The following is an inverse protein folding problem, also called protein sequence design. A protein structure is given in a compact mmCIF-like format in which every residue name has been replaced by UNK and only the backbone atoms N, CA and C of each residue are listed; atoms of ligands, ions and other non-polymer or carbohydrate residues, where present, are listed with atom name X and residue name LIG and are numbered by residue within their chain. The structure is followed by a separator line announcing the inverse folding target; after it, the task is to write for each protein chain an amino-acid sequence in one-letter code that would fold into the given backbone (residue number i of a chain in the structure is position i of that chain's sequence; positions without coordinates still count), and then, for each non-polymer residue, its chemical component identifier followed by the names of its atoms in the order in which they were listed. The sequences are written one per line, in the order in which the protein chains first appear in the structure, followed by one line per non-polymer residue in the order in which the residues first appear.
data_IF_994591365892
#
_entry.id   IF_994591365892
#
_cell.length_a   1.000
_cell.length_b   1.000
_cell.length_c   1.000
_cell.angle_alpha   90.00
_cell.angle_beta   90.00
_cell.angle_gamma   90.00
#
_symmetry.space_group_name_H-M   'P 1'
#
loop_
_entity.id
_entity.type
_entity.pdbx_description
1 polymer ?
#
# COMPACT_ATOMS: atom_id res chain seq x y z
N UNK A 1 41.17 -36.09 -4.88
CA UNK A 1 41.88 -35.07 -5.50
C UNK A 1 41.69 -34.47 -6.93
N UNK A 2 40.98 -33.25 -7.40
CA UNK A 2 41.11 -32.07 -6.16
C UNK A 2 39.65 -31.76 -6.26
N UNK A 3 38.96 -30.57 -5.46
CA UNK A 3 38.32 -29.84 -5.74
C UNK A 3 36.85 -30.36 -4.87
N UNK A 4 36.40 -31.01 -3.31
CA UNK A 4 35.79 -31.43 -2.89
C UNK A 4 35.22 -29.95 -2.05
N UNK A 5 36.02 -28.93 -1.51
CA UNK A 5 36.17 -27.85 -0.98
C UNK A 5 35.89 -26.26 -1.02
N UNK A 6 34.33 -26.15 -1.49
CA UNK A 6 34.27 -24.75 -0.99
C UNK A 6 32.67 -24.63 -0.32
N UNK A 7 31.99 -26.17 -0.70
CA UNK A 7 30.33 -25.29 0.27
C UNK A 7 30.59 -25.53 2.22
N UNK A 8 30.69 -24.27 2.57
CA UNK A 8 30.66 -24.52 3.88
C UNK A 8 29.69 -24.40 4.31
N UNK A 9 29.16 -25.63 5.17
CA UNK A 9 27.73 -25.58 5.76
C UNK A 9 26.91 -24.87 5.60
N UNK A 10 25.39 -24.68 4.93
CA UNK A 10 24.40 -24.41 5.11
C UNK A 10 23.59 -24.72 6.40
N UNK A 11 23.70 -24.16 7.28
CA UNK A 11 23.21 -24.90 8.92
C UNK A 11 21.43 -24.38 8.96
N UNK A 12 20.51 -25.39 9.04
CA UNK A 12 19.33 -25.44 9.03
C UNK A 12 19.17 -25.05 10.94
N UNK A 13 19.00 -23.45 11.58
CA UNK A 13 18.38 -23.29 12.70
C UNK A 13 17.03 -23.39 13.08
N UNK A 14 16.80 -24.45 13.54
CA UNK A 14 15.19 -23.85 13.94
C UNK A 14 14.94 -23.19 15.81
N UNK A 15 14.54 -22.32 15.31
CA UNK A 15 14.14 -21.29 15.88
C UNK A 15 12.53 -20.88 16.65
N UNK A 16 12.19 -22.06 17.54
CA UNK A 16 10.94 -21.74 18.01
C UNK A 16 10.30 -20.63 18.20
N UNK A 17 9.83 -19.80 17.17
CA UNK A 17 9.41 -18.46 17.67
C UNK A 17 7.57 -18.52 18.26
N UNK A 18 7.01 -18.54 19.36
CA UNK A 18 5.96 -18.20 19.50
C UNK A 18 5.35 -16.84 19.17
N UNK A 19 4.17 -16.58 18.98
CA UNK A 19 3.19 -15.77 18.17
C UNK A 19 2.39 -14.79 19.29
N UNK A 20 3.20 -13.49 19.64
CA UNK A 20 2.56 -12.81 20.66
C UNK A 20 2.75 -11.35 20.14
N UNK A 21 2.02 -10.24 19.81
CA UNK A 21 2.20 -9.11 20.21
C UNK A 21 2.42 -8.51 18.73
N UNK A 22 1.35 -8.02 17.77
CA UNK A 22 1.54 -6.78 17.18
C UNK A 22 1.12 -5.61 17.89
N UNK A 23 2.47 -5.10 18.48
CA UNK A 23 2.49 -3.77 19.23
C UNK A 23 2.15 -2.65 18.07
N UNK A 24 1.36 -2.07 17.94
CA UNK A 24 0.96 -0.81 17.16
C UNK A 24 2.22 0.22 18.03
N UNK A 25 3.02 0.81 17.62
CA UNK A 25 3.57 1.92 17.62
C UNK A 25 3.25 3.10 17.66
N UNK A 26 2.84 3.13 19.42
CA UNK A 26 1.81 4.40 19.65
C UNK A 26 3.10 5.12 20.30
N UNK A 27 3.74 5.99 19.78
CA UNK A 27 4.85 6.69 21.23
C UNK A 27 4.14 7.20 22.39
N UNK A 28 4.58 7.06 23.26
CA UNK A 28 3.89 7.35 24.90
C UNK A 28 4.04 9.05 24.97
N UNK A 29 5.02 9.72 24.14
CA UNK A 29 4.82 11.15 24.38
C UNK A 29 4.83 11.70 22.94
N UNK A 30 4.33 12.35 21.94
CA UNK A 30 3.97 12.87 20.82
C UNK A 30 3.44 13.97 21.05
N UNK A 31 4.21 14.68 21.03
CA UNK A 31 3.92 16.39 20.67
C UNK A 31 3.05 16.51 19.40
N UNK A 32 2.04 17.08 19.80
CA UNK A 32 0.78 17.20 18.95
C UNK A 32 1.57 18.27 17.85
N UNK A 33 1.76 18.09 16.14
CA UNK A 33 2.51 19.20 15.47
C UNK A 33 1.90 20.44 15.50
N UNK A 34 3.19 21.67 15.02
CA UNK A 34 2.42 22.78 14.66
C UNK A 34 1.37 22.59 13.62
N UNK A 35 0.45 23.69 13.63
CA UNK A 35 -0.37 24.00 12.40
C UNK A 35 0.47 23.73 10.77
N UNK A 36 0.03 23.02 9.70
CA UNK A 36 0.76 23.30 8.61
C UNK A 36 0.76 24.76 8.26
N UNK A 37 -0.67 25.59 8.32
CA UNK A 37 -0.52 27.05 7.79
C UNK A 37 0.42 27.91 8.70
N UNK A 38 0.65 27.04 10.26
CA UNK A 38 1.63 28.47 10.52
C UNK A 38 3.08 28.18 10.64
N UNK A 39 3.58 26.88 9.86
CA UNK A 39 5.06 26.52 9.43
C UNK A 39 5.16 26.72 8.46
N UNK A 40 4.74 26.95 6.99
CA UNK A 40 4.54 26.85 5.75
C UNK A 40 3.60 28.39 5.16
N UNK A 41 4.81 28.77 4.35
CA UNK A 41 3.65 30.27 3.65
C UNK A 41 2.75 29.73 3.02
N UNK A 42 1.70 29.07 3.51
CA UNK A 42 0.40 28.61 2.55
C UNK A 42 -0.98 29.83 2.95
N UNK A 43 -1.44 29.66 1.77
CA UNK A 43 -2.84 31.27 2.05
C UNK A 43 -3.98 29.98 1.79
N UNK A 44 -5.26 29.83 2.65
CA UNK A 44 -6.13 29.93 2.59
C UNK A 44 -7.11 30.27 1.43
N UNK A 45 -7.52 29.11 0.61
CA UNK A 45 -8.48 29.72 -0.49
C UNK A 45 -9.53 30.24 -0.16
N UNK A 46 -10.29 30.97 -1.63
CA UNK A 46 -11.71 31.29 -0.98
C UNK A 46 -12.74 30.30 -0.69
N UNK A 47 -12.85 29.76 0.03
CA UNK A 47 -13.77 28.63 0.58
C UNK A 47 -14.64 28.82 1.75
N UNK A 48 -15.83 28.72 1.86
CA UNK A 48 -16.75 29.16 2.91
C UNK A 48 -16.39 28.72 3.99
N UNK A 49 -16.57 29.14 5.17
CA UNK A 49 -16.40 28.17 6.50
C UNK A 49 -17.61 27.29 7.14
N UNK A 50 -17.12 26.16 7.76
CA UNK A 50 -18.23 25.04 8.21
C UNK A 50 -18.89 25.88 9.25
N UNK A 51 -20.24 25.74 9.62
CA UNK A 51 -21.33 26.42 10.22
C UNK A 51 -21.57 24.71 10.47
N UNK A 52 -22.69 25.18 12.11
CA UNK A 52 -23.39 24.23 12.53
C UNK A 52 -24.27 23.57 11.80
N UNK A 53 -25.21 24.46 11.24
CA UNK A 53 -26.19 24.15 10.15
C UNK A 53 -25.56 22.76 8.95
N UNK A 54 -24.41 23.27 8.60
CA UNK A 54 -23.35 22.40 7.36
C UNK A 54 -23.19 20.99 7.90
N UNK A 55 -23.01 20.96 9.22
CA UNK A 55 -22.90 19.32 10.42
C UNK A 55 -24.31 19.15 10.51
N UNK A 56 -25.51 20.12 10.46
CA UNK A 56 -26.73 19.23 10.56
C UNK A 56 -26.74 18.35 9.04
N UNK A 57 -26.58 19.16 7.98
CA UNK A 57 -27.18 18.58 6.96
C UNK A 57 -26.10 17.01 6.53
N UNK A 58 -24.86 17.17 7.15
CA UNK A 58 -24.04 15.93 6.87
C UNK A 58 -24.22 14.86 7.52
N UNK A 59 -25.23 15.29 9.02
CA UNK A 59 -26.35 13.81 9.92
C UNK A 59 -27.28 13.77 9.01
N UNK A 60 -28.01 14.67 8.28
CA UNK A 60 -28.62 14.34 7.61
C UNK A 60 -28.62 13.31 6.51
N UNK A 61 -27.89 13.55 5.55
CA UNK A 61 -27.35 12.49 4.44
C UNK A 61 -27.08 11.41 5.11
N UNK A 62 -26.05 11.87 6.35
CA UNK A 62 -25.33 10.66 6.88
C UNK A 62 -26.52 9.70 8.16
N UNK A 63 -27.88 9.40 7.60
CA UNK A 63 -28.47 8.67 8.48
C UNK A 63 -29.26 9.61 9.92
N UNK A 64 -28.73 10.83 9.91
CA UNK A 64 -29.90 11.47 10.62
C UNK A 64 -29.16 11.96 11.77
N UNK A 65 -29.72 12.62 12.82
CA UNK A 65 -29.02 14.43 13.78
C UNK A 65 -28.11 13.70 14.95
N UNK A 66 -28.39 12.02 15.08
CA UNK A 66 -27.59 11.30 15.80
C UNK A 66 -26.53 10.53 15.44
N UNK A 67 -26.15 10.72 13.85
CA UNK A 67 -25.03 10.10 13.26
C UNK A 67 -23.57 10.07 13.83
N UNK A 68 -23.08 8.58 14.12
CA UNK A 68 -22.03 8.57 14.58
C UNK A 68 -21.16 8.72 13.33
N UNK A 69 -21.22 8.97 12.38
CA UNK A 69 -21.11 8.99 11.04
C UNK A 69 -20.42 10.34 10.85
N UNK A 70 -20.66 11.36 11.64
CA UNK A 70 -20.46 12.91 11.77
C UNK A 70 -19.99 13.04 12.88
N UNK A 71 -18.48 13.12 12.50
CA UNK A 71 -17.55 13.58 14.12
C UNK A 71 -17.17 14.79 13.95
N UNK A 72 -17.30 15.31 15.03
CA UNK A 72 -17.05 16.91 15.56
C UNK A 72 -16.33 16.71 16.53
N UNK A 73 -15.75 15.89 17.65
CA UNK A 73 -15.51 15.94 19.35
C UNK A 73 -13.85 16.05 18.48
N UNK A 74 -13.17 17.14 19.28
CA UNK A 74 -12.25 17.58 18.71
C UNK A 74 -11.00 16.85 18.78
N UNK A 75 -10.68 15.97 20.22
CA UNK A 75 -9.98 14.83 20.27
C UNK A 75 -9.98 13.64 19.21
N UNK A 76 -11.22 13.37 18.72
CA UNK A 76 -11.58 12.38 17.88
C UNK A 76 -11.32 12.92 16.32
N UNK A 77 -11.51 13.98 15.76
CA UNK A 77 -11.32 14.78 15.10
C UNK A 77 -9.88 15.08 14.55
N UNK A 78 -8.84 15.01 15.71
CA UNK A 78 -7.49 15.50 15.84
C UNK A 78 -6.92 14.59 15.07
N UNK A 79 -7.39 13.09 15.17
CA UNK A 79 -6.79 12.06 14.17
C UNK A 79 -6.59 11.78 12.84
N UNK A 80 -7.47 12.97 12.34
CA UNK A 80 -7.67 12.87 10.81
C UNK A 80 -6.77 13.94 10.29
N UNK A 81 -6.31 14.99 11.09
CA UNK A 81 -5.83 16.03 10.97
C UNK A 81 -4.68 15.80 10.81
N UNK A 82 -4.01 14.82 11.29
CA UNK A 82 -2.17 14.74 11.63
C UNK A 82 -1.66 13.22 10.54
N UNK A 83 -0.65 13.70 9.93
CA UNK A 83 -0.01 12.42 8.66
C UNK A 83 -0.05 11.50 9.63
N UNK A 84 0.86 10.24 8.57
CA UNK A 84 0.99 9.11 9.55
C UNK A 84 2.46 9.43 9.95
N UNK A 85 3.61 10.77 9.11
CA UNK A 85 4.64 10.78 9.85
C UNK A 85 4.82 11.85 11.27
N UNK A 86 3.83 12.47 11.32
CA UNK A 86 3.42 13.89 11.88
C UNK A 86 4.28 15.02 11.99
N UNK A 87 4.24 14.69 10.86
CA UNK A 87 5.19 16.10 9.77
C UNK A 87 4.46 17.43 9.43
N UNK A 88 2.94 16.58 9.31
CA UNK A 88 2.09 18.15 9.16
C UNK A 88 0.91 18.00 9.97
N UNK A 89 -0.14 18.97 10.11
CA UNK A 89 -1.60 19.17 11.13
C UNK A 89 -2.14 19.89 10.36
N UNK A 90 -2.79 19.90 10.18
CA UNK A 90 -4.62 20.54 9.81
C UNK A 90 -5.67 20.87 11.05
N UNK A 91 -6.56 21.70 10.49
CA UNK A 91 -7.26 22.25 11.87
C UNK A 91 -8.71 21.99 11.47
N UNK A 92 -9.19 21.20 10.84
CA UNK A 92 -10.24 20.82 10.18
C UNK A 92 -11.45 20.33 11.35
N UNK A 93 -12.29 20.56 11.47
CA UNK A 93 -13.82 20.59 12.21
C UNK A 93 -14.95 19.34 12.10
N UNK A 94 -14.65 18.35 11.19
CA UNK A 94 -15.76 17.85 11.02
C UNK A 94 -14.82 16.24 10.26
N UNK A 95 -15.25 15.13 10.60
CA UNK A 95 -15.19 13.92 9.25
C UNK A 95 -16.33 13.47 9.71
N UNK A 96 -16.45 13.07 8.31
CA UNK A 96 -17.87 12.42 7.61
C UNK A 96 -17.37 11.16 6.87
N UNK A 97 -18.06 9.98 7.14
CA UNK A 97 -17.87 9.02 6.98
C UNK A 97 -19.24 8.03 6.33
N UNK A 98 -19.26 8.61 4.44
CA UNK A 98 -20.23 7.49 4.32
C UNK A 98 -20.05 6.33 3.66
N UNK A 99 -20.96 5.60 3.49
CA UNK A 99 -21.19 3.55 3.34
C UNK A 99 -21.10 3.30 2.03
N UNK A 100 -21.44 4.70 1.65
CA UNK A 100 -22.21 4.26 -0.06
C UNK A 100 -21.70 5.32 -0.98
N UNK A 101 -21.78 5.01 -2.99
CA UNK A 101 -21.45 6.24 -3.49
C UNK A 101 -22.48 7.27 -3.57
N UNK A 102 -23.70 6.92 -3.23
CA UNK A 102 -24.97 8.00 -3.83
C UNK A 102 -24.93 8.97 -2.27
N UNK A 103 -23.86 8.67 -0.96
CA UNK A 103 -23.71 9.37 0.37
C UNK A 103 -22.61 10.24 -0.31
N UNK A 104 -21.72 9.68 -0.95
CA UNK A 104 -20.56 10.53 -1.28
C UNK A 104 -20.83 11.81 -2.52
N UNK A 105 -21.78 11.49 -3.09
CA UNK A 105 -22.36 12.14 -4.11
C UNK A 105 -23.03 13.31 -3.28
N UNK A 106 -24.00 12.94 -2.51
CA UNK A 106 -24.90 13.77 -2.05
C UNK A 106 -24.07 14.85 -1.36
N UNK A 107 -22.98 14.39 -0.23
CA UNK A 107 -22.17 15.23 0.39
C UNK A 107 -20.95 16.09 -0.29
N UNK A 108 -20.55 15.74 -1.55
CA UNK A 108 -19.54 16.64 -2.22
C UNK A 108 -20.80 17.84 -3.25
N UNK A 109 -21.59 16.94 -3.74
CA UNK A 109 -22.95 18.30 -4.09
C UNK A 109 -23.28 19.19 -3.40
N UNK A 110 -23.31 18.96 -1.53
CA UNK A 110 -23.66 20.27 -0.84
C UNK A 110 -22.26 20.90 -0.75
N UNK A 111 -21.39 20.11 -0.49
CA UNK A 111 -20.00 21.26 -0.17
C UNK A 111 -19.65 21.60 -1.57
N UNK A 112 -19.75 21.47 -3.03
CA UNK A 112 -19.62 22.48 -3.94
C UNK A 112 -20.80 23.66 -3.78
N UNK A 113 -22.03 23.11 -3.74
CA UNK A 113 -23.26 24.46 -3.58
C UNK A 113 -22.93 25.33 -1.93
N UNK A 114 -22.06 25.16 -0.98
CA UNK A 114 -21.44 25.82 -0.28
C UNK A 114 -19.89 26.03 -0.17
N UNK A 115 -19.38 25.61 -1.21
CA UNK A 115 -17.84 25.97 -1.41
C UNK A 115 -17.36 25.94 0.08
N UNK A 116 -17.40 24.36 0.28
CA UNK A 116 -16.60 24.12 1.36
C UNK A 116 -15.79 23.29 0.98
N UNK A 117 -14.31 23.25 1.26
CA UNK A 117 -13.47 22.33 1.25
C UNK A 117 -13.26 20.86 1.20
N UNK A 118 -12.74 19.80 0.68
CA UNK A 118 -12.99 18.66 0.92
C UNK A 118 -11.67 17.85 1.04
N UNK A 119 -11.05 17.56 1.87
CA UNK A 119 -10.22 16.23 2.00
C UNK A 119 -10.54 14.65 1.99
N UNK A 120 -10.15 14.17 0.54
CA UNK A 120 -10.25 12.93 0.90
C UNK A 120 -9.35 11.91 1.37
N UNK A 121 -10.11 11.08 2.16
CA UNK A 121 -8.60 10.49 3.26
C UNK A 121 -9.47 8.82 3.56
N UNK A 122 -8.41 7.95 2.77
CA UNK A 122 -8.50 6.57 3.36
C UNK A 122 -7.96 6.22 4.61
N UNK A 123 -6.80 5.09 4.58
CA UNK A 123 -5.66 4.59 5.83
C UNK A 123 -5.14 5.54 6.73
N UNK A 124 -5.32 7.03 5.97
CA UNK A 124 -4.36 8.05 6.77
C UNK A 124 -2.76 7.44 6.42
N UNK A 125 -2.56 6.46 5.74
CA UNK A 125 -0.62 6.05 5.50
C UNK A 125 -0.11 7.00 4.53
N UNK A 126 -0.58 7.85 3.64
CA UNK A 126 0.62 8.83 2.90
C UNK A 126 1.77 9.45 3.65
N UNK A 127 2.78 9.56 2.74
CA UNK A 127 3.76 10.24 3.36
C UNK A 127 4.16 11.47 2.80
N UNK A 128 3.25 12.04 2.21
CA UNK A 128 3.58 13.37 1.32
C UNK A 128 2.71 14.64 1.99
N UNK A 129 1.89 14.07 2.97
CA UNK A 129 0.99 15.30 3.50
C UNK A 129 -0.67 15.29 2.91
N UNK A 130 -0.70 14.61 1.66
CA UNK A 130 -1.93 14.84 0.98
C UNK A 130 -3.11 14.33 1.42
N UNK A 131 -2.69 13.18 2.36
CA UNK A 131 -4.05 12.88 3.41
C UNK A 131 -4.63 13.36 4.31
N UNK A 132 -4.39 14.64 4.81
CA UNK A 132 -5.20 15.20 5.70
C UNK A 132 -5.06 16.98 5.04
N UNK A 133 -6.24 17.61 5.88
CA UNK A 133 -6.44 18.78 5.86
C UNK A 133 -4.61 19.76 6.14
N UNK A 134 -5.13 20.99 5.26
CA UNK A 134 -3.95 22.41 5.74
C UNK A 134 -4.36 23.10 6.57
N UNK A 135 -5.77 23.29 6.28
CA UNK A 135 -6.29 23.93 7.00
C UNK A 135 -7.64 23.95 7.79
N UNK A 136 -9.05 24.01 7.52
CA UNK A 136 -10.45 24.00 8.00
C UNK A 136 -10.92 22.67 6.70
N UNK A 137 -10.71 22.31 5.75
CA UNK A 137 -11.04 20.92 5.11
C UNK A 137 -12.03 20.11 6.00
N UNK A 138 -13.29 19.56 5.38
CA UNK A 138 -14.24 18.94 5.45
C UNK A 138 -13.16 17.17 5.05
N UNK A 139 -13.37 16.70 6.29
CA UNK A 139 -12.32 15.44 5.69
C UNK A 139 -13.38 13.91 5.65
N UNK A 140 -13.23 13.65 4.47
CA UNK A 140 -14.01 12.41 3.88
C UNK A 140 -13.39 11.35 3.86
N UNK A 141 -13.72 10.64 4.64
CA UNK A 141 -13.08 9.55 5.15
C UNK A 141 -14.20 8.31 4.62
N UNK A 142 -12.93 7.46 3.61
CA UNK A 142 -13.80 5.91 3.26
C UNK A 142 -13.82 5.21 3.83
N UNK A 143 -13.44 5.04 4.95
CA UNK A 143 -13.32 4.05 6.05
C UNK A 143 -15.07 2.74 6.06
N UNK A 144 -15.58 3.15 6.11
CA UNK A 144 -16.68 2.30 5.71
C UNK A 144 -17.50 2.17 4.72
N UNK A 145 -16.44 2.28 3.55
CA UNK A 145 -16.88 1.38 2.17
C UNK A 145 -16.12 0.70 2.01
N UNK A 146 -16.13 -0.28 2.89
CA UNK A 146 -15.22 -1.75 2.91
C UNK A 146 -15.54 -2.95 2.50
N UNK A 147 -16.96 -2.86 1.66
CA UNK A 147 -17.42 -4.03 1.09
C UNK A 147 -16.58 -4.78 0.19
N UNK A 148 -16.19 -6.15 0.16
CA UNK A 148 -15.79 -6.60 -1.38
C UNK A 148 -17.07 -7.02 -1.74
N UNK A 149 -17.72 -6.88 -3.06
CA UNK A 149 -18.44 -7.15 -3.72
C UNK A 149 -19.04 -8.28 -4.49
N UNK A 150 -17.67 -8.88 -4.89
CA UNK A 150 -17.30 -9.87 -6.10
C UNK A 150 -16.03 -10.22 -5.97
N UNK A 151 -15.47 -11.12 -6.13
CA UNK A 151 -14.66 -12.37 -6.45
C UNK A 151 -14.63 -13.23 -7.30
N UNK A 152 -14.22 -12.85 -9.18
CA UNK A 152 -14.40 -13.74 -9.91
C UNK A 152 -13.06 -14.56 -10.27
N UNK A 153 -13.01 -15.91 -9.36
CA UNK A 153 -11.71 -16.55 -9.92
C UNK A 153 -11.33 -17.02 -11.04
N UNK A 154 -12.42 -17.37 -11.98
CA UNK A 154 -12.10 -17.57 -13.20
C UNK A 154 -11.49 -16.56 -14.31
N UNK A 155 -11.97 -15.20 -13.74
CA UNK A 155 -11.46 -14.04 -14.53
C UNK A 155 -9.90 -13.52 -13.79
N UNK A 156 -9.79 -13.79 -12.28
CA UNK A 156 -8.92 -13.11 -11.80
C UNK A 156 -9.50 -11.68 -11.21
N UNK A 157 -10.74 -11.28 -11.07
CA UNK A 157 -11.24 -10.00 -11.06
C UNK A 157 -12.18 -9.68 -9.38
N UNK A 158 -11.51 -8.55 -9.05
CA UNK A 158 -12.02 -8.18 -7.63
C UNK A 158 -13.04 -7.04 -7.92
N UNK A 159 -14.18 -6.95 -7.29
CA UNK A 159 -15.09 -5.76 -7.48
C UNK A 159 -15.01 -5.27 -6.18
N UNK A 160 -14.44 -3.94 -5.53
CA UNK A 160 -14.85 -3.77 -3.91
C UNK A 160 -15.26 -2.55 -3.80
N UNK A 161 -15.56 -1.79 -2.65
CA UNK A 161 -15.24 -0.24 -2.37
C UNK A 161 -14.18 0.24 -1.89
N UNK A 162 -13.57 1.33 -1.74
CA UNK A 162 -12.61 1.93 -2.08
C UNK A 162 -12.03 1.90 -0.45
N UNK A 163 -12.69 1.55 0.44
CA UNK A 163 -12.39 1.87 1.63
C UNK A 163 -11.69 0.43 2.34
N UNK A 164 -11.60 -0.54 1.43
CA UNK A 164 -11.27 -2.10 1.72
C UNK A 164 -9.83 -2.08 2.22
N UNK A 165 -9.43 -2.49 3.11
CA UNK A 165 -8.30 -2.60 3.96
C UNK A 165 -7.08 -3.65 2.76
N UNK A 166 -6.36 -3.17 2.65
CA UNK A 166 -5.28 -4.23 1.40
C UNK A 166 -4.51 -5.74 2.01
N UNK A 167 -4.90 -5.48 3.05
CA UNK A 167 -4.53 -7.07 3.85
C UNK A 167 -5.61 -7.96 3.81
N UNK A 168 -6.62 -7.12 4.27
CA UNK A 168 -8.01 -7.68 4.05
C UNK A 168 -8.39 -8.43 2.51
N UNK A 169 -8.02 -7.69 1.66
CA UNK A 169 -8.00 -7.92 -0.01
C UNK A 169 -7.18 -9.10 0.08
N UNK A 170 -6.26 -8.76 0.10
CA UNK A 170 -5.07 -10.21 -0.06
C UNK A 170 -5.52 -11.70 0.71
N UNK A 171 -6.02 -11.38 2.32
CA UNK A 171 -6.85 -12.72 2.10
C UNK A 171 -7.95 -12.90 1.75
N UNK A 172 -8.96 -12.49 1.28
CA UNK A 172 -10.12 -12.66 0.48
C UNK A 172 -9.63 -13.18 -0.78
N UNK A 173 -9.10 -12.55 -1.88
CA UNK A 173 -8.62 -13.43 -2.88
C UNK A 173 -7.55 -14.01 -3.28
N UNK A 174 -6.77 -14.74 -1.47
CA UNK A 174 -5.71 -15.53 -1.31
C UNK A 174 -6.62 -16.78 -1.44
N UNK A 175 -7.69 -16.90 -0.59
CA UNK A 175 -8.44 -18.06 -0.38
C UNK A 175 -9.42 -18.13 -1.49
N UNK A 176 -9.14 -17.71 -2.80
CA UNK A 176 -9.76 -18.28 -3.74
C UNK A 176 -8.40 -18.59 -4.46
N UNK A 177 -7.13 -18.68 -4.45
CA UNK A 177 -6.06 -18.72 -5.51
C UNK A 177 -5.41 -17.68 -5.96
N UNK A 178 -5.86 -16.37 -5.45
CA UNK A 178 -5.81 -15.29 -6.21
C UNK A 178 -4.48 -14.39 -5.57
N UNK A 179 -3.61 -13.61 -5.80
CA UNK A 179 -3.31 -12.42 -5.01
C UNK A 179 -3.31 -11.32 -5.11
N UNK A 180 -3.48 -10.06 -4.68
CA UNK A 180 -3.26 -9.18 -5.03
C UNK A 180 -2.04 -8.61 -5.77
N UNK A 181 -1.95 -7.38 -6.74
CA UNK A 181 -1.12 -7.52 -7.92
C UNK A 181 -0.15 -6.28 -7.24
N UNK A 182 -0.36 -5.78 -6.04
CA UNK A 182 0.39 -4.98 -5.16
C UNK A 182 0.50 -5.26 -3.86
N UNK A 183 1.57 -5.15 -3.35
CA UNK A 183 1.98 -5.26 -1.95
C UNK A 183 3.18 -4.31 -1.14
N UNK A 184 2.89 -3.66 0.33
CA UNK A 184 3.65 -2.84 0.94
C UNK A 184 3.07 -2.90 1.81
N UNK A 185 4.47 -1.88 2.87
CA UNK A 185 4.71 -2.17 4.05
C UNK A 185 3.34 -1.51 5.29
N UNK A 186 2.72 -0.54 4.52
CA UNK A 186 1.39 0.20 5.22
C UNK A 186 -0.23 -1.11 4.81
N UNK A 187 -0.02 -1.96 4.80
CA UNK A 187 -1.31 -3.15 4.11
C UNK A 187 -2.17 -3.46 5.22
N UNK A 188 -1.80 -3.30 6.47
CA UNK A 188 -2.81 -3.49 7.22
C UNK A 188 -3.38 -2.53 7.67
N UNK A 189 -3.18 -1.38 6.83
CA UNK A 189 -3.94 0.15 7.11
C UNK A 189 -4.17 0.91 6.18
N UNK A 190 -3.47 0.79 5.00
CA UNK A 190 -4.08 1.33 3.60
C UNK A 190 -5.05 0.71 2.97
N UNK A 191 -6.17 1.77 2.49
CA UNK A 191 -7.14 1.15 1.62
C UNK A 191 -7.05 1.17 0.26
N UNK A 192 -7.72 0.41 -0.53
CA UNK A 192 -7.67 0.21 -1.96
C UNK A 192 -7.98 1.41 -2.62
N UNK A 193 -8.70 2.32 -2.46
CA UNK A 193 -8.87 3.44 -3.06
C UNK A 193 -7.85 4.65 -2.59
N UNK A 194 -7.58 4.78 -1.50
CA UNK A 194 -6.21 5.46 -1.56
C UNK A 194 -4.78 4.57 -2.48
N UNK A 195 -4.45 3.31 -2.45
CA UNK A 195 -3.62 2.81 -3.20
C UNK A 195 -3.63 3.21 -4.85
N UNK A 196 -4.92 3.41 -4.98
CA UNK A 196 -5.15 3.59 -6.35
C UNK A 196 -4.88 5.40 -7.15
N UNK A 197 -5.45 5.83 -5.81
CA UNK A 197 -5.09 7.21 -6.09
C UNK A 197 -3.98 8.24 -5.70
N UNK A 198 -2.73 7.52 -5.32
CA UNK A 198 -1.45 7.31 -5.34
C UNK A 198 -0.48 6.81 -6.18
N UNK A 199 -1.25 5.95 -7.25
CA UNK A 199 -0.91 4.53 -8.20
C UNK A 199 0.05 4.09 -7.50
N UNK A 200 0.22 3.61 -6.15
CA UNK A 200 0.66 3.10 -5.36
C UNK A 200 1.94 1.68 -5.68
N UNK A 201 2.79 1.67 -5.75
CA UNK A 201 4.00 0.73 -6.17
C UNK A 201 3.77 -0.36 -5.21
N UNK A 202 5.17 -0.37 -4.43
CA UNK A 202 5.35 -1.65 -3.43
C UNK A 202 6.50 -2.78 -3.91
N UNK A 203 6.17 -3.92 -3.17
CA UNK A 203 7.28 -5.17 -3.40
C UNK A 203 7.12 -5.28 -4.23
N UNK A 204 5.97 -5.72 -5.17
CA UNK A 204 5.33 -6.49 -6.17
C UNK A 204 5.62 -5.73 -7.65
N UNK A 205 6.02 -4.66 -7.67
CA UNK A 205 5.54 -3.94 -8.90
C UNK A 205 6.88 -4.85 -10.00
N UNK A 206 7.64 -5.05 -9.73
CA UNK A 206 8.71 -5.61 -11.13
C UNK A 206 8.04 -6.53 -11.25
N UNK A 207 7.18 -7.30 -11.04
CA UNK A 207 6.45 -8.61 -11.31
C UNK A 207 5.07 -8.50 -11.95
N UNK A 208 3.88 -7.58 -11.19
CA UNK A 208 2.86 -7.49 -11.66
C UNK A 208 2.77 -5.76 -12.09
N UNK A 209 3.42 -4.91 -12.52
CA UNK A 209 3.73 -4.05 -12.89
C UNK A 209 2.98 -2.60 -12.05
N UNK A 210 2.71 -1.53 -12.30
CA UNK A 210 1.86 -0.48 -11.98
C UNK A 210 0.33 -1.13 -11.99
N UNK A 211 -0.40 0.33 -11.37
CA UNK A 211 -1.87 0.16 -11.22
C UNK A 211 -2.82 0.67 -12.26
N UNK A 212 -1.73 1.01 -13.34
CA UNK A 212 -2.53 1.33 -14.20
C UNK A 212 -2.61 0.28 -15.45
N UNK A 213 -1.94 -1.45 -15.26
CA UNK A 213 -1.96 -2.17 -15.80
C UNK A 213 -2.76 -3.08 -15.19
N UNK A 214 -3.15 -2.80 -13.91
CA UNK A 214 -3.97 -3.88 -12.80
C UNK A 214 -5.61 -3.55 -12.34
N UNK A 215 -5.73 -2.13 -12.53
CA UNK A 215 -7.16 -1.73 -12.35
C UNK A 215 -7.75 -1.87 -13.78
N UNK A 216 -8.77 -2.38 -13.65
CA UNK A 216 -9.84 -2.61 -14.66
C UNK A 216 -10.92 -1.76 -14.98
N UNK A 217 -11.58 -1.07 -13.64
CA UNK A 217 -12.11 -0.16 -13.53
C UNK A 217 -12.66 0.99 -12.65
N UNK A 218 -13.15 1.95 -12.15
CA UNK A 218 -13.45 2.72 -11.18
C UNK A 218 -14.72 3.47 -11.37
N UNK A 219 -15.52 3.83 -10.24
CA UNK A 219 -16.28 4.26 -10.00
C UNK A 219 -15.86 5.79 -9.07
N UNK A 220 -15.98 7.14 -9.63
CA UNK A 220 -15.41 8.12 -9.26
C UNK A 220 -16.81 9.44 -8.77
N UNK A 221 -16.51 10.01 -7.63
CA UNK A 221 -17.54 11.17 -7.40
C UNK A 221 -16.95 12.42 -7.79
N UNK A 222 -17.21 13.67 -8.49
CA UNK A 222 -16.22 14.80 -8.64
C UNK A 222 -17.01 15.65 -7.90
N UNK A 223 -16.38 16.71 -7.92
CA UNK A 223 -16.10 18.08 -6.95
C UNK A 223 -17.86 18.40 -7.01
N UNK A 224 -18.68 18.24 -8.15
CA UNK A 224 -20.04 19.05 -8.36
C UNK A 224 -20.92 17.85 -7.17
N UNK A 225 -20.44 16.33 -7.21
CA UNK A 225 -21.14 15.12 -6.91
C UNK A 225 -21.55 14.13 -7.96
N UNK A 226 -21.24 14.27 -9.22
CA UNK A 226 -21.16 13.77 -10.37
C UNK A 226 -20.76 12.47 -10.23
N UNK A 227 -21.43 11.10 -10.36
CA UNK A 227 -21.10 9.82 -10.18
C UNK A 227 -20.53 9.35 -11.59
N UNK A 228 -19.43 8.96 -11.96
CA UNK A 228 -18.72 8.81 -12.93
C UNK A 228 -18.98 7.32 -12.63
N UNK A 229 -19.48 6.29 -13.43
CA UNK A 229 -19.38 4.76 -13.75
C UNK A 229 -18.17 4.55 -14.83
N UNK A 230 -17.23 4.07 -14.23
CA UNK A 230 -16.03 3.90 -15.59
C UNK A 230 -15.86 2.58 -15.15
N UNK A 231 -16.61 2.10 -14.65
CA UNK A 231 -16.40 0.27 -14.14
C UNK A 231 -16.49 -0.47 -15.32
N UNK A 232 -15.49 -1.51 -14.99
CA UNK A 232 -14.94 -2.43 -16.64
C UNK A 232 -14.51 -3.75 -15.70
N UNK A 233 -14.89 -4.95 -15.70
CA UNK A 233 -14.71 -6.11 -15.73
C UNK A 233 -13.86 -6.85 -16.93
N UNK A 234 -13.14 -5.52 -18.25
CA UNK A 234 -12.77 -6.43 -18.87
C UNK A 234 -11.41 -6.25 -19.24
N UNK A 235 -10.68 -7.48 -19.38
CA UNK A 235 -9.15 -6.72 -19.74
C UNK A 235 -8.64 -6.54 -20.86
N UNK A 236 -9.19 -5.88 -21.55
CA UNK A 236 -9.40 -5.81 -22.87
C UNK A 236 -11.11 -4.92 -23.52
N UNK A 237 -11.42 -3.38 -23.43
CA UNK A 237 -12.17 -2.75 -23.29
C UNK A 237 -11.26 -1.41 -24.16
N UNK A 238 -11.94 -0.99 -25.42
CA UNK A 238 -10.73 0.02 -26.72
C UNK A 238 -12.22 0.83 -27.08
N UNK A 239 -13.43 0.91 -26.15
CA UNK A 239 -14.71 1.81 -26.75
C UNK A 239 -14.45 2.96 -25.93
N UNK A 240 -13.35 4.09 -26.97
CA UNK A 240 -13.20 5.35 -26.50
C UNK A 240 -12.18 5.40 -25.49
N UNK A 241 -12.19 6.66 -24.92
CA UNK A 241 -10.88 7.44 -24.13
C UNK A 241 -10.95 6.23 -22.60
N UNK A 242 -9.63 5.76 -21.74
CA UNK A 242 -9.47 5.12 -20.87
C UNK A 242 -9.47 6.13 -19.21
N UNK A 243 -10.65 6.96 -19.52
CA UNK A 243 -10.61 7.81 -18.26
C UNK A 243 -10.56 7.63 -17.02
N UNK A 244 -10.85 6.61 -16.57
CA UNK A 244 -10.09 5.76 -15.39
C UNK A 244 -8.67 6.00 -15.17
N UNK A 245 -7.98 5.89 -15.91
CA UNK A 245 -6.50 6.48 -15.55
C UNK A 245 -6.43 8.03 -14.95
N UNK A 246 -7.37 8.64 -15.07
CA UNK A 246 -6.92 10.22 -15.10
C UNK A 246 -6.88 10.11 -13.42
N UNK A 247 -7.43 8.95 -13.13
CA UNK A 247 -8.21 9.24 -11.14
C UNK A 247 -6.67 8.13 -10.55
N UNK A 248 -6.03 7.87 -11.37
CA UNK A 248 -5.13 6.47 -11.15
C UNK A 248 -3.79 7.30 -10.82
N UNK A 249 -3.19 8.00 -9.60
CA UNK A 249 -2.31 8.81 -9.45
C UNK A 249 -3.16 10.20 -9.08
N UNK A 250 -4.21 10.19 -8.98
CA UNK A 250 -4.42 11.91 -9.22
C UNK A 250 -4.68 12.57 -7.47
N UNK A 251 -4.39 11.46 -6.30
CA UNK A 251 -4.54 11.87 -4.95
C UNK A 251 -5.84 12.47 -4.56
N UNK A 252 -7.29 12.19 -5.10
CA UNK A 252 -8.14 13.26 -5.06
C UNK A 252 -8.44 13.84 -5.72
N UNK A 253 -7.53 15.05 -6.52
CA UNK A 253 -7.78 16.39 -6.54
C UNK A 253 -8.77 15.88 -7.76
N UNK A 254 -9.08 14.87 -8.72
CA UNK A 254 -9.87 15.15 -9.24
C UNK A 254 -11.36 14.87 -9.53
N UNK A 255 -11.43 13.87 -8.20
CA UNK A 255 -12.70 13.22 -7.77
C UNK A 255 -12.03 12.78 -6.79
N UNK A 256 -13.31 11.20 -6.06
CA UNK A 256 -13.27 10.58 -4.42
C UNK A 256 -13.39 9.06 -5.53
N UNK A 257 -12.06 8.29 -5.69
CA UNK A 257 -12.87 6.98 -5.79
C UNK A 257 -13.40 6.33 -4.61
N UNK A 258 -14.54 5.71 -5.30
CA UNK A 258 -15.44 5.03 -4.03
C UNK A 258 -15.69 3.49 -4.67
N UNK A 259 -15.77 2.86 -5.91
CA UNK A 259 -15.63 1.71 -6.31
C UNK A 259 -14.37 1.07 -6.86
N UNK A 260 -13.71 -0.02 -7.43
CA UNK A 260 -12.36 0.01 -7.52
C UNK A 260 -13.11 -1.43 -8.48
N UNK A 261 -12.80 -2.06 -9.70
CA UNK A 261 -12.57 -3.15 -10.21
C UNK A 261 -11.06 -3.60 -10.10
N UNK A 262 -10.71 -4.66 -10.01
CA UNK A 262 -9.22 -4.54 -10.15
C UNK A 262 -9.14 -6.18 -10.85
N UNK A 263 -7.98 -6.49 -11.53
CA UNK A 263 -7.23 -7.77 -11.68
C UNK A 263 -6.11 -8.17 -10.94
N UNK A 264 -6.58 -9.39 -10.27
CA UNK A 264 -5.69 -10.71 -9.59
C UNK A 264 -4.91 -11.42 -9.90
N UNK A 265 -4.00 -11.21 -10.36
CA UNK A 265 -3.12 -12.67 -10.65
C UNK A 265 -3.18 -14.26 -10.48
N UNK A 266 -3.21 -15.00 -10.69
CA UNK A 266 -2.91 -16.37 -9.79
C UNK A 266 -2.09 -17.12 -9.09
N UNK A 267 -2.27 -17.08 -7.74
CA UNK A 267 -1.01 -17.27 -6.93
C UNK A 267 -0.47 -18.18 -7.28
N UNK A 268 1.39 -18.06 -7.10
CA UNK A 268 2.10 -18.62 -7.13
C UNK A 268 2.15 -20.67 -5.89
N UNK A 269 2.92 -21.49 -7.04
CA UNK A 269 2.49 -22.62 -6.35
C UNK A 269 4.10 -22.51 -5.40
N UNK A 270 5.00 -21.75 -5.52
CA UNK A 270 6.83 -21.87 -5.19
C UNK A 270 6.85 -20.57 -4.76
N UNK A 271 7.25 -20.00 -3.46
CA UNK A 271 7.86 -18.97 -3.37
C UNK A 271 9.15 -19.13 -2.72
N UNK A 272 9.95 -18.05 -2.98
CA UNK A 272 11.05 -18.65 -2.31
C UNK A 272 11.86 -17.05 -1.96
N UNK A 273 12.52 -16.81 -1.33
CA UNK A 273 13.01 -15.88 -0.64
C UNK A 273 14.58 -15.84 -0.17
N UNK A 274 15.34 -15.17 -0.93
CA UNK A 274 17.11 -15.23 -0.39
C UNK A 274 17.15 -13.68 -0.57
N UNK A 275 18.10 -13.25 1.04
CA UNK A 275 18.57 -12.02 1.77
C UNK A 275 19.84 -12.76 1.39
N UNK A 276 20.83 -11.63 0.82
CA UNK A 276 22.20 -11.86 0.20
C UNK A 276 23.04 -10.47 0.81
N UNK A 277 24.09 -10.34 1.16
CA UNK A 277 25.50 -9.76 1.51
C UNK A 277 26.14 -9.12 0.54
N UNK A 278 26.05 -7.68 0.01
CA UNK A 278 27.40 -7.57 -0.63
C UNK A 278 28.13 -6.13 -0.56
N UNK A 279 29.52 -6.55 -1.23
CA UNK A 279 30.42 -5.35 -0.86
C UNK A 279 30.20 -3.82 -1.24
N UNK A 280 29.53 -3.43 -2.22
CA UNK A 280 29.42 -2.54 -3.18
C UNK A 280 28.04 -2.45 -3.84
N UNK A 281 28.07 -0.96 -3.74
CA UNK A 281 26.46 -0.65 -4.79
C UNK A 281 26.71 -0.75 -6.11
N UNK A 282 27.60 -0.59 -6.65
CA UNK A 282 27.80 -1.88 -7.78
C UNK A 282 27.81 -2.92 -7.97
N UNK A 283 28.22 -4.03 -6.65
CA UNK A 283 28.14 -5.51 -7.22
C UNK A 283 26.10 -5.61 -6.91
N UNK A 284 25.49 -4.70 -6.05
CA UNK A 284 23.92 -4.72 -6.25
C UNK A 284 23.61 -4.39 -7.67
N UNK A 285 24.01 -3.53 -8.20
CA UNK A 285 23.67 -3.26 -9.83
C UNK A 285 23.66 -4.49 -10.82
N UNK A 286 25.05 -4.73 -10.19
CA UNK A 286 25.30 -6.10 -11.23
C UNK A 286 24.40 -7.04 -10.71
N UNK A 287 23.87 -7.95 -9.90
CA UNK A 287 23.31 -8.65 -9.25
C UNK A 287 22.04 -8.44 -9.39
N UNK A 288 21.69 -7.48 -9.45
CA UNK A 288 20.36 -7.05 -10.05
C UNK A 288 20.19 -7.44 -11.57
N UNK A 289 20.69 -7.17 -12.26
CA UNK A 289 21.02 -7.90 -13.61
C UNK A 289 21.05 -8.85 -13.88
N UNK A 290 22.03 -9.30 -13.36
CA UNK A 290 22.45 -11.16 -13.51
C UNK A 290 20.84 -11.53 -12.59
N UNK A 291 19.97 -11.47 -11.82
CA UNK A 291 18.80 -11.67 -11.25
C UNK A 291 17.63 -11.83 -11.99
N UNK A 292 17.09 -10.14 -13.30
CA UNK A 292 16.62 -10.33 -14.17
C UNK A 292 16.68 -11.30 -15.54
N UNK A 293 18.23 -11.42 -15.68
CA UNK A 293 18.13 -12.81 -16.66
C UNK A 293 18.72 -13.77 -16.32
N UNK A 294 18.55 -14.45 -15.02
CA UNK A 294 19.07 -15.57 -14.71
C UNK A 294 17.61 -16.45 -13.83
N UNK A 295 16.82 -15.47 -13.30
CA UNK A 295 15.66 -15.83 -12.77
C UNK A 295 14.56 -15.37 -13.51
N UNK A 296 14.80 -14.13 -14.45
CA UNK A 296 13.34 -14.15 -15.41
C UNK A 296 12.46 -13.92 -14.81
N UNK A 297 11.51 -14.29 -15.40
CA UNK A 297 9.78 -14.57 -15.35
C UNK A 297 9.27 -14.72 -13.70
N UNK A 298 9.97 -15.27 -13.22
CA UNK A 298 9.82 -16.08 -11.49
C UNK A 298 10.17 -15.01 -10.52
N UNK A 299 11.01 -13.75 -11.55
CA UNK A 299 11.58 -12.65 -10.12
C UNK A 299 10.07 -12.26 -9.69
N UNK A 300 10.24 -12.00 -8.30
CA UNK A 300 8.76 -11.17 -7.86
C UNK A 300 8.94 -9.99 -6.75
N UNK A 301 10.18 -10.01 -6.62
CA UNK A 301 10.73 -9.15 -5.62
C UNK A 301 12.05 -9.06 -5.78
N UNK A 302 12.95 -7.40 -5.59
CA UNK A 302 13.86 -7.13 -5.45
C UNK A 302 14.41 -5.72 -4.60
N UNK A 303 14.74 -6.32 -3.62
CA UNK A 303 14.81 -5.05 -3.00
C UNK A 303 16.43 -5.03 -1.96
N UNK A 304 16.99 -3.49 -2.51
CA UNK A 304 18.15 -3.05 -1.51
C UNK A 304 17.97 -2.40 -0.04
N UNK A 305 18.93 -2.95 0.80
CA UNK A 305 18.66 -1.96 2.06
C UNK A 305 20.34 -1.74 1.75
N UNK A 306 20.86 -0.86 2.65
CA UNK A 306 21.95 -0.53 3.45
C UNK A 306 22.06 -0.65 4.34
N UNK A 307 23.71 -0.56 5.45
CA UNK A 307 24.05 -1.25 6.52
C UNK A 307 23.29 -0.31 7.42
N UNK A 308 23.42 0.89 7.46
CA UNK A 308 22.47 2.03 8.14
C UNK A 308 20.78 1.54 8.45
N UNK A 309 20.22 1.53 7.37
CA UNK A 309 18.51 0.68 7.36
C UNK A 309 18.65 -0.31 8.07
N UNK A 310 19.17 -1.31 7.56
CA UNK A 310 19.47 -2.55 8.42
C UNK A 310 19.83 -2.46 9.91
N UNK A 311 20.50 -2.11 10.22
CA UNK A 311 20.70 -1.22 11.43
C UNK A 311 19.73 -0.49 12.23
N UNK A 312 18.72 0.15 11.42
CA UNK A 312 18.16 1.03 12.24
C UNK A 312 16.85 -0.53 12.49
N UNK A 313 16.68 -1.21 11.61
CA UNK A 313 15.72 -1.90 11.85
C UNK A 313 15.59 -3.01 13.08
N UNK A 314 17.05 -3.67 12.78
CA UNK A 314 17.68 -4.27 14.10
C UNK A 314 17.64 -4.02 15.43
N UNK A 315 17.74 -2.59 15.94
CA UNK A 315 17.74 -1.66 16.70
C UNK A 315 16.44 -1.25 17.23
N UNK A 316 15.76 -0.95 16.48
CA UNK A 316 14.81 -0.25 17.39
C UNK A 316 13.44 -1.29 16.98
N UNK A 317 13.21 -2.40 16.10
CA UNK A 317 12.01 -3.43 15.79
C UNK A 317 12.85 -4.72 16.53
N UNK A 318 14.25 -4.90 18.00
CA UNK A 318 14.83 -6.04 18.01
C UNK A 318 14.69 -6.96 16.82
N UNK A 319 15.17 -6.80 15.67
CA UNK A 319 14.98 -8.23 14.70
C UNK A 319 16.51 -8.33 14.66
N UNK A 320 16.50 -9.49 14.16
CA UNK A 320 18.41 -10.13 13.80
C UNK A 320 18.23 -10.46 12.40
N UNK A 321 19.55 -10.20 11.73
CA UNK A 321 19.96 -10.07 10.58
C UNK A 321 20.36 -11.53 10.37
N UNK A 322 20.17 -12.20 9.41
CA UNK A 322 19.94 -13.40 9.24
C UNK A 322 21.27 -14.26 8.70
N UNK A 323 22.36 -13.03 8.69
CA UNK A 323 23.65 -13.38 7.86
C UNK A 323 24.81 -11.97 8.37
N UNK A 324 26.07 -12.25 8.04
CA UNK A 324 26.96 -11.27 8.73
C UNK A 324 26.98 -10.05 8.58
N UNK A 325 28.07 -8.71 9.07
CA UNK A 325 27.14 -7.55 8.45
C UNK A 325 28.07 -6.95 6.97
N UNK A 326 26.83 -6.53 6.08
CA UNK A 326 27.90 -5.78 4.53
C UNK A 326 27.30 -4.74 5.04
N UNK A 327 27.90 -4.29 3.87
CA UNK A 327 27.66 -2.56 3.60
C UNK A 327 26.60 -2.24 2.67
N UNK A 328 25.97 -3.10 1.95
CA UNK A 328 24.55 -3.60 1.22
C UNK A 328 24.24 -5.35 1.62
N UNK A 329 23.08 -4.91 1.43
CA UNK A 329 21.90 -6.20 1.59
C UNK A 329 21.02 -6.42 0.48
N UNK A 330 20.69 -7.44 -0.27
CA UNK A 330 19.41 -7.78 -1.57
C UNK A 330 18.71 -8.95 -0.77
N UNK A 331 17.31 -8.68 -0.85
CA UNK A 331 16.71 -8.83 -0.77
C UNK A 331 15.61 -9.25 -1.97
N UNK A 332 16.21 -11.09 -2.39
CA UNK A 332 14.98 -11.07 -3.68
C UNK A 332 14.03 -12.24 -3.40
N UNK A 333 12.64 -12.46 -3.86
CA UNK A 333 11.55 -13.14 -4.14
C UNK A 333 11.92 -13.75 -5.36
N UNK A 334 11.12 -14.87 -5.48
CA UNK A 334 11.13 -15.40 -6.61
C UNK A 334 9.43 -15.95 -6.03
N UNK A 335 8.16 -15.81 -7.22
CA UNK A 335 7.36 -16.87 -6.77
C UNK A 335 7.18 -17.35 -8.66
N UNK A 336 6.13 -18.62 -8.72
CA UNK A 336 6.65 -19.29 -10.12
C UNK A 336 5.51 -20.92 -9.33
N UNK A 337 5.08 -21.25 -10.65
CA UNK A 337 4.29 -22.35 -10.69
C UNK A 337 4.89 -23.84 -10.47
N UNK A 338 6.29 -23.75 -10.43
CA UNK A 338 7.06 -25.44 -10.25
C UNK A 338 7.97 -25.17 -9.18
N UNK A 339 8.10 -25.58 -7.83
CA UNK A 339 9.44 -25.21 -7.29
C UNK A 339 10.91 -26.07 -7.74
N UNK A 340 10.70 -26.88 -8.26
CA UNK A 340 12.10 -27.76 -8.76
C UNK A 340 12.39 -26.85 -9.93
N UNK A 341 12.28 -26.57 -10.64
CA UNK A 341 12.74 -25.34 -11.89
C UNK A 341 12.96 -24.09 -10.99
N UNK A 342 12.06 -23.49 -10.22
CA UNK A 342 12.31 -22.36 -9.55
C UNK A 342 13.43 -22.16 -8.69
N UNK A 343 13.60 -23.43 -7.84
CA UNK A 343 15.02 -23.76 -7.39
C UNK A 343 16.33 -23.87 -7.57
N UNK A 344 16.12 -24.55 -8.95
CA UNK A 344 17.07 -25.03 -9.66
C UNK A 344 17.51 -23.23 -10.82
N UNK A 345 16.59 -21.91 -10.88
CA UNK A 345 17.40 -21.20 -11.14
C UNK A 345 17.90 -20.37 -10.33
N UNK A 346 17.20 -20.42 -8.58
CA UNK A 346 17.71 -19.52 -7.73
C UNK A 346 19.13 -20.35 -7.28
N UNK A 347 18.93 -21.34 -7.45
CA UNK A 347 20.72 -21.98 -7.14
C UNK A 347 21.67 -21.43 -8.29
N UNK A 348 21.28 -21.69 -9.36
CA UNK A 348 22.11 -21.36 -10.22
C UNK A 348 22.68 -19.83 -10.54
N UNK A 349 21.38 -18.96 -10.55
CA UNK A 349 21.62 -17.49 -9.81
C UNK A 349 22.46 -17.37 -9.18
N UNK A 350 22.80 -17.79 -7.90
CA UNK A 350 23.12 -17.48 -6.47
C UNK A 350 24.48 -18.27 -6.99
N UNK A 351 24.68 -19.81 -7.30
CA UNK A 351 26.45 -19.94 -7.69
C UNK A 351 26.91 -19.05 -8.43
N UNK A 352 26.41 -19.01 -9.89
CA UNK A 352 26.57 -17.82 -10.70
C UNK A 352 27.40 -16.37 -9.68
N UNK A 353 26.53 -15.74 -9.01
CA UNK A 353 26.67 -14.70 -8.35
C UNK A 353 28.18 -14.37 -7.83
N UNK A 354 28.16 -15.87 -6.63
CA UNK A 354 29.03 -15.58 -5.47
C UNK A 354 30.19 -15.66 -6.18
N UNK A 355 30.37 -16.92 -7.38
CA UNK A 355 31.58 -17.17 -8.22
C UNK A 355 32.33 -16.12 -8.58
N UNK A 356 31.01 -15.07 -9.30
CA UNK A 356 31.80 -13.67 -10.02
C UNK A 356 32.50 -12.96 -8.95
N UNK A 357 31.85 -12.95 -7.42
CA UNK A 357 32.59 -12.57 -6.28
C UNK A 357 31.54 -10.95 -5.96
N UNK A 358 30.12 -11.08 -6.34
CA UNK A 358 28.84 -10.19 -6.56
C UNK A 358 28.31 -10.39 -5.02
N UNK A 359 27.98 -11.63 -4.91
CA UNK A 359 27.32 -11.82 -3.33
C UNK A 359 28.81 -12.50 -2.61
N UNK A 360 28.68 -11.81 -0.97
CA UNK A 360 29.69 -12.87 -0.47
C UNK A 360 29.15 -13.68 0.49
N UNK A 361 27.89 -13.70 0.46
CA UNK A 361 27.05 -14.27 2.21
C UNK A 361 25.85 -14.28 1.31
N UNK A 362 24.76 -15.19 2.40
CA UNK A 362 23.35 -15.19 1.85
C UNK A 362 22.66 -16.29 2.37
N UNK A 363 21.43 -16.24 2.56
CA UNK A 363 20.43 -17.56 3.25
C UNK A 363 19.54 -17.37 1.96
N UNK A 364 18.71 -18.54 2.05
CA UNK A 364 17.44 -18.97 1.40
C UNK A 364 16.50 -19.86 2.13
N UNK A 365 15.43 -19.06 2.09
CA UNK A 365 14.03 -19.89 2.41
C UNK A 365 12.94 -20.26 1.58
N UNK A 366 12.31 -21.16 1.81
CA UNK A 366 10.96 -21.48 1.30
C UNK A 366 10.13 -21.63 2.18
N UNK A 367 10.50 -21.84 3.65
CA UNK A 367 9.42 -21.79 4.57
C UNK A 367 8.42 -21.07 4.41
N UNK A 368 7.10 -20.81 4.90
CA UNK A 368 6.31 -19.75 4.80
C UNK A 368 6.28 -19.06 6.41
N UNK A 369 6.36 -19.77 7.36
CA UNK A 369 6.90 -19.42 8.10
C UNK A 369 8.32 -18.11 8.64
N UNK A 370 8.94 -18.56 7.86
CA UNK A 370 10.30 -17.45 8.04
C UNK A 370 10.44 -16.08 6.77
N UNK A 371 9.08 -16.25 5.93
CA UNK A 371 8.80 -15.26 5.25
C UNK A 371 7.49 -14.41 5.61
N UNK A 372 6.54 -14.89 6.76
CA UNK A 372 5.61 -14.43 7.02
C UNK A 372 6.21 -13.29 8.20
N UNK A 373 6.21 -12.28 7.69
CA UNK A 373 5.86 -10.87 9.05
C UNK A 373 4.50 -10.78 9.90
#
# INVERSE_FOLDING_TARGET
MLLRGALRRLTLHRTVVTPTALRAFASKSREVPALTCDRYPVQRGSFAELTDADVAVFRGILGGPDSSRVITAEDEVQNYNIDYLRSVRGYGRVVVKPRTTAEVAELMRYCNERRLAVCPQGGNTGLVGGSVPVFDEVVLSLQLMDTIERIDEYAGIVVCQAGCVLASLEEQVGARGLVMPLDLGAKGSCHIGGNVSTNAGGLRLVRYGNLHGSVLGVEAVTAEGRVLDLMSNFKKDNTGYHLKHLFIGSEGTLGIITRLSMFCPTASRSVNVAFLGLNSYDDVKRTFLAAKRGLGEVLSSCEMIDAPSLDSCTRFFGLQSPIEKYPFYMLIETSGSDAGHDEEKLTRFLEQTMEQGLVVDGTVTNEPTKMKV
#
